data_IF_689029221673
#
_entry.id   IF_689029221673
#
_cell.length_a   1.000
_cell.length_b   1.000
_cell.length_c   1.000
_cell.angle_alpha   90.00
_cell.angle_beta   90.00
_cell.angle_gamma   90.00
#
_symmetry.space_group_name_H-M   'P 1'
#
loop_
_entity.id
_entity.type
_entity.pdbx_description
1 polymer ?
#
# COMPACT_ATOMS: atom_id res chain seq x y z
N UNK A 1 -0.31 -2.42 -0.92
CA UNK A 1 -0.50 -2.57 -2.44
C UNK A 1 -2.30 -3.03 -2.65
N UNK A 2 -3.11 -1.99 -2.11
CA UNK A 2 -4.71 -2.37 -2.64
C UNK A 2 -4.86 -1.43 -2.20
N UNK A 3 -5.52 -0.52 -2.84
CA UNK A 3 -6.74 0.62 -2.54
C UNK A 3 -7.58 0.58 -2.91
N UNK A 4 -8.46 0.75 -1.77
CA UNK A 4 -9.91 0.74 -1.53
C UNK A 4 -10.08 1.75 -1.63
N UNK A 5 -10.75 2.10 -3.77
CA UNK A 5 -11.13 3.16 -4.30
C UNK A 5 -12.54 2.71 -4.30
N UNK A 6 -13.32 2.95 -3.00
CA UNK A 6 -14.92 3.18 -2.90
C UNK A 6 -14.68 4.20 -3.63
N UNK A 7 -16.36 3.90 -4.40
CA UNK A 7 -16.78 4.90 -5.57
C UNK A 7 -16.04 5.56 -6.98
N UNK A 8 -16.41 4.51 -7.79
CA UNK A 8 -17.56 4.95 -8.76
C UNK A 8 -17.42 3.94 -9.62
N UNK A 9 -19.12 3.49 -9.84
CA UNK A 9 -19.42 2.07 -10.48
C UNK A 9 -19.28 1.66 -11.41
N UNK A 10 -19.14 0.79 -11.71
CA UNK A 10 -19.09 -0.39 -12.58
C UNK A 10 -20.17 -1.51 -12.15
N UNK A 11 -21.80 -1.06 -12.76
CA UNK A 11 -22.87 -2.06 -12.45
C UNK A 11 -22.80 -2.07 -13.94
N UNK A 12 -21.98 -3.56 -14.80
CA UNK A 12 -22.41 -4.31 -15.74
C UNK A 12 -23.19 -5.30 -15.38
N UNK A 13 -24.44 -5.42 -15.59
CA UNK A 13 -25.78 -6.59 -15.13
C UNK A 13 -25.12 -7.88 -16.28
N UNK A 14 -24.42 -8.63 -15.97
CA UNK A 14 -24.89 -9.93 -17.07
C UNK A 14 -25.93 -10.46 -16.53
N UNK A 15 -26.76 -10.59 -17.01
CA UNK A 15 -27.51 -11.92 -16.97
C UNK A 15 -27.55 -13.40 -17.88
N UNK A 16 -26.34 -14.08 -17.31
CA UNK A 16 -26.25 -15.29 -17.70
C UNK A 16 -25.60 -16.03 -16.57
N UNK A 17 -26.19 -17.12 -16.68
CA UNK A 17 -25.58 -17.98 -15.32
C UNK A 17 -24.68 -18.93 -15.48
N UNK A 18 -23.06 -18.34 -16.36
CA UNK A 18 -21.85 -19.09 -16.34
C UNK A 18 -21.19 -19.22 -15.43
N UNK A 19 -20.82 -20.25 -14.64
CA UNK A 19 -19.98 -20.09 -13.56
C UNK A 19 -18.58 -19.58 -14.45
N UNK A 20 -18.30 -18.35 -13.88
CA UNK A 20 -16.57 -17.14 -14.15
C UNK A 20 -16.09 -17.71 -13.05
N UNK A 21 -15.12 -18.21 -13.45
CA UNK A 21 -13.41 -18.79 -12.89
C UNK A 21 -12.98 -18.12 -12.23
N UNK A 22 -13.59 -16.55 -11.78
CA UNK A 22 -13.43 -15.36 -11.03
C UNK A 22 -14.17 -15.17 -9.88
N UNK A 23 -14.58 -16.53 -8.74
CA UNK A 23 -14.90 -16.65 -7.56
C UNK A 23 -14.35 -15.75 -6.95
N UNK A 24 -13.04 -15.11 -6.86
CA UNK A 24 -12.40 -13.88 -5.89
C UNK A 24 -13.13 -12.35 -5.93
N UNK A 25 -13.79 -12.20 -7.19
CA UNK A 25 -14.95 -10.70 -7.33
C UNK A 25 -15.70 -10.83 -6.74
N UNK A 26 -16.63 -12.09 -6.70
CA UNK A 26 -17.80 -11.94 -5.55
C UNK A 26 -17.57 -12.22 -4.25
N UNK A 27 -16.60 -12.43 -3.77
CA UNK A 27 -15.94 -12.62 -2.58
C UNK A 27 -15.34 -11.13 -1.61
N UNK A 28 -14.78 -10.85 -2.52
CA UNK A 28 -14.33 -9.35 -2.00
C UNK A 28 -15.71 -8.43 -0.87
N UNK A 29 -16.79 -8.44 -2.05
CA UNK A 29 -17.61 -7.99 -1.73
C UNK A 29 -18.64 -8.16 -0.51
N UNK A 30 -18.76 -9.62 -0.07
CA UNK A 30 -18.75 -10.27 1.21
C UNK A 30 -17.99 -10.36 1.94
N UNK A 31 -16.82 -10.19 2.28
CA UNK A 31 -16.05 -10.23 3.41
C UNK A 31 -14.48 -9.69 3.17
N UNK A 32 -14.12 -8.66 2.77
CA UNK A 32 -13.00 -7.79 2.22
C UNK A 32 -11.76 -8.41 3.17
N UNK A 33 -12.00 -8.28 4.71
CA UNK A 33 -11.30 -8.47 5.63
C UNK A 33 -11.11 -9.75 5.10
N UNK A 34 -11.49 -11.11 5.32
CA UNK A 34 -11.09 -12.41 4.96
C UNK A 34 -10.15 -12.46 4.04
N UNK A 35 -10.19 -11.75 2.85
CA UNK A 35 -9.68 -11.74 2.02
C UNK A 35 -8.01 -10.77 1.64
N UNK A 36 -8.34 -9.85 2.33
CA UNK A 36 -7.03 -9.35 2.95
C UNK A 36 -5.98 -10.63 4.10
N UNK A 37 -6.76 -10.71 5.01
CA UNK A 37 -6.27 -11.40 5.56
C UNK A 37 -5.17 -13.36 5.09
N UNK A 38 -5.91 -13.60 3.67
CA UNK A 38 -5.64 -14.29 2.96
C UNK A 38 -4.63 -14.28 2.36
N UNK A 39 -4.02 -13.40 1.44
CA UNK A 39 -3.84 -12.97 0.66
C UNK A 39 -2.37 -13.60 0.40
N UNK A 40 -1.43 -13.04 1.88
CA UNK A 40 -0.31 -13.18 1.98
C UNK A 40 0.46 -14.35 1.96
N UNK A 41 -0.39 -15.65 2.57
CA UNK A 41 -0.26 -17.09 2.25
C UNK A 41 -1.06 -17.21 0.65
N UNK A 42 -1.47 -16.76 0.34
CA UNK A 42 -1.91 -17.02 -1.11
C UNK A 42 -1.06 -16.72 -2.31
N UNK A 43 -0.50 -15.79 -1.79
CA UNK A 43 0.69 -15.16 -2.83
C UNK A 43 1.91 -16.03 -2.75
N UNK A 44 2.16 -15.86 -1.24
CA UNK A 44 3.91 -17.46 -1.23
C UNK A 44 3.39 -18.64 -1.85
N UNK A 45 1.76 -19.23 -2.00
CA UNK A 45 1.33 -20.35 -2.78
C UNK A 45 1.72 -20.26 -4.13
N UNK A 46 1.62 -19.19 -4.49
CA UNK A 46 1.58 -18.87 -6.19
C UNK A 46 3.20 -18.65 -6.71
N UNK A 47 3.79 -18.03 -5.46
CA UNK A 47 5.53 -18.36 -5.67
C UNK A 47 6.45 -19.20 -5.45
N UNK A 48 5.57 -20.46 -4.11
CA UNK A 48 6.76 -21.39 -4.36
C UNK A 48 6.73 -21.96 -5.43
N UNK A 49 8.07 -22.44 -5.52
CA UNK A 49 8.82 -23.52 -6.78
C UNK A 49 9.24 -22.79 -8.02
N UNK A 50 9.23 -21.46 -7.81
CA UNK A 50 9.71 -20.82 -9.09
C UNK A 50 10.93 -20.68 -8.74
N UNK A 51 11.99 -20.96 -9.71
CA UNK A 51 13.46 -21.11 -9.23
C UNK A 51 14.09 -19.60 -9.25
N UNK A 52 13.56 -18.61 -9.96
CA UNK A 52 14.26 -17.30 -9.77
C UNK A 52 13.96 -16.80 -8.36
N UNK A 53 12.88 -17.36 -7.68
CA UNK A 53 12.40 -16.05 -6.47
C UNK A 53 12.96 -16.67 -5.19
N UNK A 54 14.17 -16.10 -4.08
CA UNK A 54 14.47 -16.55 -3.54
C UNK A 54 13.77 -16.29 -2.06
N UNK A 55 14.28 -17.50 -1.22
CA UNK A 55 13.74 -17.70 -0.16
C UNK A 55 12.98 -16.25 0.98
N UNK A 56 13.87 -15.41 0.24
CA UNK A 56 13.83 -14.17 1.61
C UNK A 56 12.92 -13.43 0.78
N UNK A 57 12.68 -13.40 -0.76
CA UNK A 57 11.35 -12.71 -1.52
C UNK A 57 10.10 -13.62 -0.88
N UNK A 58 10.36 -14.95 -0.74
CA UNK A 58 8.76 -15.69 -0.52
C UNK A 58 8.44 -15.37 1.71
N UNK A 59 9.64 -15.32 1.92
CA UNK A 59 9.62 -14.88 3.39
C UNK A 59 8.91 -13.67 3.75
N UNK A 60 9.22 -12.54 2.95
CA UNK A 60 8.84 -11.43 2.76
C UNK A 60 7.58 -11.20 2.11
N UNK A 61 6.91 -11.63 1.35
CA UNK A 61 5.62 -12.49 0.62
C UNK A 61 4.45 -12.38 1.84
N UNK A 62 5.25 -13.67 2.72
CA UNK A 62 4.63 -14.06 3.38
C UNK A 62 3.81 -13.39 4.55
N UNK A 63 4.70 -12.75 5.09
CA UNK A 63 4.67 -12.57 6.53
C UNK A 63 4.62 -10.93 6.56
N UNK A 64 4.67 -10.18 5.59
CA UNK A 64 4.61 -8.41 5.39
C UNK A 64 3.50 -8.08 6.50
N UNK A 65 2.15 -8.93 6.57
CA UNK A 65 1.11 -8.62 7.50
C UNK A 65 1.51 -8.89 9.06
N UNK A 66 2.72 -8.93 9.26
CA UNK A 66 3.15 -9.48 10.85
C UNK A 66 3.98 -8.70 11.47
N UNK A 67 3.46 -8.33 12.82
CA UNK A 67 3.79 -7.08 13.34
C UNK A 67 4.37 -7.46 14.43
N UNK A 68 5.28 -6.89 15.16
CA UNK A 68 6.21 -6.98 16.24
C UNK A 68 5.36 -7.63 17.57
N UNK A 69 4.31 -7.37 17.84
CA UNK A 69 3.60 -7.50 18.43
C UNK A 69 3.02 -9.01 18.74
N UNK A 70 3.15 -9.23 17.63
CA UNK A 70 2.37 -11.07 17.21
C UNK A 70 0.48 -10.86 16.83
N UNK A 71 0.18 -9.33 16.68
CA UNK A 71 -0.99 -9.41 16.68
C UNK A 71 -1.48 -9.31 14.98
N UNK A 72 0.07 -9.55 13.91
CA UNK A 72 -0.50 -9.27 12.80
C UNK A 72 -0.76 -11.33 12.32
N UNK A 73 -0.50 -11.43 10.97
CA UNK A 73 -1.40 -12.38 9.89
C UNK A 73 -0.23 -13.37 9.24
N UNK A 74 -0.15 -14.20 8.93
CA UNK A 74 -1.00 -15.20 8.84
C UNK A 74 -0.35 -16.33 10.39
N UNK A 75 0.62 -16.07 10.32
CA UNK A 75 1.63 -17.35 11.61
C UNK A 75 1.72 -16.80 12.89
N UNK A 76 0.97 -15.22 13.05
CA UNK A 76 1.06 -14.52 14.29
C UNK A 76 2.61 -14.28 14.88
N UNK A 77 3.92 -14.18 14.25
CA UNK A 77 4.91 -13.90 14.62
C UNK A 77 5.10 -12.80 15.47
N UNK A 78 6.44 -12.64 16.63
CA UNK A 78 6.28 -12.29 17.09
C UNK A 78 8.09 -11.32 16.95
N UNK A 79 8.10 -10.12 17.60
CA UNK A 79 9.74 -9.67 16.56
C UNK A 79 10.95 -10.16 16.60
N UNK A 80 11.22 -11.21 17.19
CA UNK A 80 12.33 -12.23 17.34
C UNK A 80 11.92 -13.05 16.10
N UNK A 81 11.16 -13.15 15.16
CA UNK A 81 10.87 -13.81 14.39
C UNK A 81 10.60 -13.77 12.99
N UNK A 82 10.54 -12.52 13.48
CA UNK A 82 10.49 -11.33 11.67
C UNK A 82 11.62 -10.97 11.28
N UNK A 83 12.10 -11.63 10.17
CA UNK A 83 13.26 -10.98 9.63
C UNK A 83 13.54 -9.25 9.23
N UNK A 84 14.69 -8.91 9.19
CA UNK A 84 14.94 -7.54 8.58
C UNK A 84 14.13 -6.83 7.22
N UNK A 85 13.97 -8.05 6.31
CA UNK A 85 13.35 -7.84 5.04
C UNK A 85 12.05 -7.11 5.02
N UNK A 86 11.28 -8.26 5.89
CA UNK A 86 9.87 -8.37 6.40
C UNK A 86 9.46 -7.47 6.65
N UNK A 87 10.32 -6.94 8.00
CA UNK A 87 10.07 -5.36 9.20
C UNK A 87 10.23 -4.36 7.76
N UNK A 88 11.06 -3.93 6.88
CA UNK A 88 11.70 -2.91 6.03
C UNK A 88 10.28 -3.07 5.15
N UNK A 89 9.55 -4.20 4.59
CA UNK A 89 8.42 -4.09 3.61
C UNK A 89 6.73 -3.88 4.30
N UNK A 90 6.73 -4.49 5.28
CA UNK A 90 5.50 -4.47 6.71
C UNK A 90 5.82 -2.57 6.57
N UNK A 91 6.39 -1.83 7.22
CA UNK A 91 6.49 -0.34 6.63
C UNK A 91 6.31 0.01 6.07
N UNK A 92 6.80 -0.51 4.59
CA UNK A 92 6.55 0.14 3.37
C UNK A 92 5.19 -0.19 3.00
N UNK A 93 4.64 -1.21 2.83
CA UNK A 93 2.76 -1.30 2.72
C UNK A 93 1.95 -0.72 3.78
N UNK A 94 2.45 -0.45 4.65
CA UNK A 94 1.88 0.23 6.10
C UNK A 94 1.57 1.71 5.67
N UNK A 95 2.56 2.40 5.09
CA UNK A 95 3.07 3.60 4.23
C UNK A 95 2.06 4.06 3.49
N UNK A 96 2.33 3.12 2.27
CA UNK A 96 1.83 3.29 0.91
C UNK A 96 0.21 2.97 1.40
N UNK A 97 -0.23 2.38 1.86
CA UNK A 97 -2.04 1.67 2.40
C UNK A 97 -2.19 3.47 2.87
N UNK A 98 -1.64 3.79 3.79
CA UNK A 98 -2.13 5.65 3.99
C UNK A 98 -2.25 6.64 3.54
N UNK A 99 -1.06 6.58 2.59
CA UNK A 99 -0.84 7.55 1.43
C UNK A 99 -1.79 7.31 0.42
N UNK A 100 -2.71 5.71 0.44
CA UNK A 100 -3.66 5.56 -0.51
C UNK A 100 -4.89 6.36 -0.28
N UNK A 101 -4.81 6.16 1.31
CA UNK A 101 -6.54 6.27 1.64
C UNK A 101 -6.40 7.75 2.37
N UNK A 102 -5.35 8.57 2.32
CA UNK A 102 -5.28 10.42 2.68
C UNK A 102 -5.76 10.91 1.29
N UNK A 103 -5.37 10.72 0.39
CA UNK A 103 -6.04 11.36 -1.08
C UNK A 103 -5.19 12.99 -1.05
N UNK A 104 -3.88 13.12 -0.32
CA UNK A 104 -3.59 14.50 -0.28
C UNK A 104 -2.11 14.53 -0.99
N UNK A 105 -1.71 12.99 -1.43
CA UNK A 105 -0.37 13.19 -2.32
C UNK A 105 -0.12 12.63 -3.25
N UNK A 106 -1.50 12.74 -3.89
CA UNK A 106 -1.17 13.04 -5.77
C UNK A 106 -0.74 14.16 -6.06
N UNK A 107 0.67 14.45 -6.07
CA UNK A 107 1.37 15.51 -6.98
C UNK A 107 1.25 14.55 -8.35
N UNK A 108 -0.06 15.06 -9.49
CA UNK A 108 -0.18 14.38 -10.29
C UNK A 108 1.64 14.11 -11.35
N UNK A 109 2.05 12.89 -11.45
CA UNK A 109 2.94 12.50 -12.08
C UNK A 109 2.17 12.64 -13.84
N UNK A 110 2.28 14.00 -14.03
CA UNK A 110 2.01 14.48 -15.78
C UNK A 110 1.85 15.91 -15.67
N UNK A 111 2.04 16.65 -14.26
CA UNK A 111 1.90 18.54 -14.89
C UNK A 111 3.06 18.77 -14.61
N UNK A 112 4.05 18.89 -15.86
CA UNK A 112 5.33 19.61 -15.76
C UNK A 112 4.69 21.51 -14.83
N UNK A 113 4.98 21.35 -13.83
CA UNK A 113 4.72 22.93 -12.91
C UNK A 113 6.18 23.56 -13.69
N UNK A 114 6.19 24.96 -14.67
CA UNK A 114 7.36 25.34 -15.03
C UNK A 114 7.98 25.84 -13.84
N UNK A 115 9.40 25.50 -13.47
CA UNK A 115 9.65 26.13 -12.15
C UNK A 115 10.16 27.89 -12.52
N UNK A 116 8.98 28.33 -11.63
CA UNK A 116 9.14 30.15 -11.69
C UNK A 116 9.29 30.03 -9.90
N UNK A 117 10.56 30.21 -9.92
CA UNK A 117 11.26 30.90 -8.81
C UNK A 117 10.69 31.75 -7.85
N UNK A 118 10.91 31.16 -6.55
CA UNK A 118 10.76 32.02 -5.36
C UNK A 118 11.64 31.61 -4.37
N UNK A 119 12.86 32.08 -5.20
CA UNK A 119 14.07 32.58 -3.96
C UNK A 119 14.26 33.76 -4.04
N UNK A 120 12.94 35.03 -3.67
CA UNK A 120 13.71 35.79 -2.77
C UNK A 120 12.42 37.03 -2.26
N UNK A 121 12.11 36.65 -1.69
CA UNK A 121 11.38 37.64 0.01
C UNK A 121 11.36 36.85 1.19
N UNK A 122 12.75 36.57 1.41
CA UNK A 122 13.17 36.83 3.21
C UNK A 122 14.20 37.40 3.98
N UNK A 123 14.65 38.82 2.95
CA UNK A 123 15.78 39.48 3.29
C UNK A 123 15.53 40.58 2.92
N UNK A 124 14.06 41.41 2.90
CA UNK A 124 13.84 43.15 2.77
C UNK A 124 13.12 43.50 4.23
N UNK A 125 12.75 42.91 5.43
CA UNK A 125 12.09 43.28 6.35
C UNK A 125 13.29 43.66 7.58
N UNK A 126 13.89 44.14 6.80
CA UNK A 126 15.45 44.77 8.44
C UNK A 126 16.49 45.89 7.92
N UNK A 127 15.46 47.01 7.49
CA UNK A 127 16.55 47.98 7.78
C UNK A 127 14.96 49.21 7.73
N UNK A 128 15.27 50.57 8.81
CA UNK A 128 14.86 51.55 8.80
C UNK A 128 13.19 51.43 9.21
N UNK A 129 13.08 52.18 10.18
CA UNK A 129 12.96 53.52 10.37
C UNK A 129 13.59 53.72 12.24
N UNK A 130 14.75 54.11 12.12
CA UNK A 130 15.07 55.06 13.59
C UNK A 130 15.32 56.36 13.28
N UNK A 131 14.78 57.52 13.47
CA UNK A 131 15.18 58.87 13.17
C UNK A 131 14.15 59.82 13.68
N UNK A 132 14.02 60.92 14.57
CA UNK A 132 14.15 61.88 15.44
C UNK A 132 12.23 62.12 15.84
#
# INVERSE_FOLDING_TARGET
>A
WWATSSRNGWATSNRNGGRDHLGILGDIDRNPQALVETHPAAGYDVLKGHVDISPEVLDAVRHHHEYLDGSGYPDRLCAENITDIVRILTISDIFAAHQLTDGHLLIPIGESRPARSRMHRAFARGRSSDRS
#
